data_IF_818018951910
#
_entry.id   IF_818018951910
#
_cell.length_a   1.000
_cell.length_b   1.000
_cell.length_c   1.000
_cell.angle_alpha   90.00
_cell.angle_beta   90.00
_cell.angle_gamma   90.00
#
_symmetry.space_group_name_H-M   'P 1'
#
loop_
_entity.id
_entity.type
_entity.pdbx_description
1 polymer ?
#
# COMPACT_ATOMS: atom_id res chain seq x y z
N UNK A 1 -15.69 8.91 1.88
CA UNK A 1 -16.10 8.90 1.06
C UNK A 1 -16.35 7.13 0.35
N UNK A 2 -14.48 6.90 -0.23
CA UNK A 2 -14.64 5.86 -1.38
C UNK A 2 -15.23 4.39 -0.80
N UNK A 3 -14.71 4.44 0.80
CA UNK A 3 -14.73 2.97 1.01
C UNK A 3 -15.86 3.11 2.23
N UNK A 4 -16.55 3.82 2.58
CA UNK A 4 -16.97 4.06 3.57
C UNK A 4 -18.70 3.36 4.20
N UNK A 5 -19.30 2.97 2.88
CA UNK A 5 -19.98 1.74 3.28
C UNK A 5 -19.41 0.65 3.55
N UNK A 6 -18.07 0.29 2.78
CA UNK A 6 -17.73 -1.03 3.59
C UNK A 6 -17.07 -1.01 5.12
N UNK A 7 -16.47 0.18 5.65
CA UNK A 7 -15.58 0.57 6.79
C UNK A 7 -16.76 0.78 7.71
N UNK A 8 -18.22 1.36 7.21
CA UNK A 8 -19.05 1.75 8.68
C UNK A 8 -19.98 0.91 9.06
N UNK A 9 -19.64 -0.09 10.44
CA UNK A 9 -19.91 -1.05 11.08
C UNK A 9 -21.27 -0.57 11.18
N UNK A 10 -21.90 0.36 11.57
CA UNK A 10 -22.94 1.26 11.88
C UNK A 10 -24.41 1.90 10.70
N UNK A 11 -24.35 1.34 9.50
CA UNK A 11 -24.90 1.25 8.48
C UNK A 11 -26.22 0.68 8.42
N UNK A 12 -27.37 1.59 9.00
CA UNK A 12 -28.92 0.55 8.63
C UNK A 12 -29.33 -0.18 7.50
N UNK A 13 -28.40 0.10 6.05
CA UNK A 13 -28.70 -0.97 4.90
C UNK A 13 -27.57 -2.06 5.04
N UNK A 14 -26.91 -2.41 6.00
CA UNK A 14 -26.48 -3.55 6.01
C UNK A 14 -26.87 -4.76 7.06
N UNK A 15 -26.63 -5.90 6.38
CA UNK A 15 -27.34 -6.56 7.17
C UNK A 15 -26.37 -7.17 8.42
N UNK A 16 -27.17 -8.35 9.20
CA UNK A 16 -26.14 -8.47 10.71
C UNK A 16 -24.89 -9.31 10.09
N UNK A 17 -24.88 -10.33 8.97
CA UNK A 17 -23.45 -10.58 8.31
C UNK A 17 -22.61 -9.61 7.61
N UNK A 18 -23.00 -8.66 7.56
CA UNK A 18 -21.93 -7.73 6.58
C UNK A 18 -21.66 -6.57 8.08
N UNK A 19 -22.21 -6.67 8.90
CA UNK A 19 -21.71 -5.68 9.95
C UNK A 19 -20.67 -6.46 10.59
N UNK A 20 -20.79 -7.66 11.31
CA UNK A 20 -20.00 -8.58 11.44
C UNK A 20 -18.56 -8.61 11.00
N UNK A 21 -19.08 -9.19 9.44
CA UNK A 21 -17.56 -9.05 8.57
C UNK A 21 -16.69 -7.87 8.46
N UNK A 22 -17.96 -6.51 8.66
CA UNK A 22 -16.77 -4.94 8.77
C UNK A 22 -15.89 -4.65 10.27
N UNK A 23 -16.87 -5.52 11.32
CA UNK A 23 -15.91 -5.59 12.39
C UNK A 23 -14.98 -6.72 12.09
N UNK A 24 -14.95 -7.45 11.95
CA UNK A 24 -13.58 -8.31 11.88
C UNK A 24 -12.05 -7.84 10.77
N UNK A 25 -13.00 -6.96 10.05
CA UNK A 25 -12.45 -6.27 8.86
C UNK A 25 -11.14 -5.48 10.15
N UNK A 26 -12.19 -4.60 10.98
CA UNK A 26 -11.34 -3.71 11.56
C UNK A 26 -10.61 -4.69 12.70
N UNK A 27 -10.86 -5.51 13.49
CA UNK A 27 -10.18 -6.40 14.00
C UNK A 27 -8.68 -6.93 13.24
N UNK A 28 -8.63 -7.22 12.42
CA UNK A 28 -7.25 -7.52 11.52
C UNK A 28 -6.67 -6.68 10.85
N UNK A 29 -7.59 -5.23 10.95
CA UNK A 29 -7.16 -3.85 11.13
C UNK A 29 -6.24 -3.40 11.96
N UNK A 30 -6.71 -3.45 13.18
CA UNK A 30 -6.32 -3.40 14.40
C UNK A 30 -4.65 -4.11 15.10
N UNK A 31 -5.11 -5.52 14.22
CA UNK A 31 -4.16 -6.79 14.39
C UNK A 31 -2.50 -6.19 13.58
N UNK A 32 -2.55 -5.93 12.48
CA UNK A 32 -2.23 -5.18 11.56
C UNK A 32 -1.37 -4.24 11.88
N UNK A 33 -1.81 -2.81 12.79
CA UNK A 33 -1.20 -2.16 13.42
C UNK A 33 -0.23 -2.26 14.96
N UNK A 34 -0.55 -3.19 15.67
CA UNK A 34 0.26 -3.36 16.67
C UNK A 34 1.85 -3.58 16.19
N UNK A 35 2.27 -3.97 15.34
CA UNK A 35 3.82 -4.28 15.06
C UNK A 35 4.58 -2.93 14.80
N UNK A 36 3.72 -1.99 14.08
CA UNK A 36 4.22 -1.08 13.70
C UNK A 36 4.00 -0.02 14.84
N UNK A 37 3.08 -0.01 15.88
CA UNK A 37 2.95 0.68 17.11
C UNK A 37 4.08 0.29 17.92
N UNK A 38 4.03 -0.90 18.30
CA UNK A 38 5.09 -1.42 19.25
C UNK A 38 6.51 -0.69 18.77
N UNK A 39 6.95 -0.95 17.40
CA UNK A 39 8.20 -0.25 17.12
C UNK A 39 8.66 1.31 16.76
N UNK A 40 7.21 1.99 16.44
CA UNK A 40 7.05 3.59 16.64
C UNK A 40 7.29 4.21 17.55
N UNK A 41 6.54 3.30 18.71
CA UNK A 41 6.35 4.50 20.08
C UNK A 41 7.79 3.58 20.78
N UNK A 42 8.38 3.05 20.34
CA UNK A 42 9.86 2.71 21.56
C UNK A 42 10.81 3.20 20.59
N UNK A 43 11.69 2.81 19.30
CA UNK A 43 12.30 3.33 18.51
C UNK A 43 12.56 4.58 17.68
N UNK A 44 11.28 5.09 17.60
CA UNK A 44 10.98 6.27 16.32
C UNK A 44 12.69 7.41 16.44
N UNK A 45 12.82 7.76 18.31
CA UNK A 45 13.69 8.70 18.12
C UNK A 45 15.20 8.29 17.63
N UNK A 46 15.60 7.03 17.66
CA UNK A 46 16.66 5.76 17.62
C UNK A 46 16.79 6.26 15.92
N UNK A 47 15.77 5.81 15.16
CA UNK A 47 15.24 5.81 13.71
C UNK A 47 15.49 7.13 12.91
N UNK A 48 14.87 8.24 13.52
CA UNK A 48 15.04 9.47 13.44
C UNK A 48 16.55 9.94 13.46
N UNK A 49 17.47 9.71 14.24
CA UNK A 49 18.66 10.58 14.57
C UNK A 49 19.59 9.55 13.35
N UNK A 50 19.58 8.38 13.41
CA UNK A 50 20.48 7.76 12.33
C UNK A 50 20.18 7.72 10.94
N UNK A 51 18.49 7.32 10.85
CA UNK A 51 18.74 7.00 9.70
C UNK A 51 17.77 7.89 8.45
N UNK A 52 17.43 9.16 9.48
CA UNK A 52 16.82 10.81 8.51
C UNK A 52 18.14 11.29 8.00
N UNK A 53 18.35 10.74 6.63
CA UNK A 53 18.93 11.28 6.02
C UNK A 53 19.27 11.09 4.24
N UNK A 54 19.27 11.69 3.83
CA UNK A 54 19.65 11.65 2.23
C UNK A 54 19.87 10.33 1.44
N UNK A 55 20.90 9.52 1.83
CA UNK A 55 21.66 8.68 1.55
C UNK A 55 20.04 7.54 1.92
N UNK A 56 20.15 7.01 3.20
CA UNK A 56 19.30 6.40 3.43
C UNK A 56 17.92 6.62 2.51
N UNK A 57 17.38 7.57 2.31
CA UNK A 57 16.00 7.55 1.71
C UNK A 57 16.31 7.25 0.01
N UNK A 58 17.50 7.27 -0.63
CA UNK A 58 17.64 7.37 -1.78
C UNK A 58 18.08 6.06 -1.70
N UNK A 59 18.79 5.59 -0.90
CA UNK A 59 19.01 3.90 -0.87
C UNK A 59 17.72 3.01 -0.93
N UNK A 60 16.98 3.41 0.38
CA UNK A 60 15.71 2.86 0.56
C UNK A 60 14.12 2.93 -0.50
N UNK A 61 14.75 3.99 -1.49
CA UNK A 61 13.74 4.50 -2.61
C UNK A 61 13.98 3.03 -3.99
N UNK A 62 15.42 2.99 -4.24
CA UNK A 62 16.16 2.34 -4.86
C UNK A 62 15.85 0.67 -4.47
N UNK A 63 16.40 0.36 -3.90
CA UNK A 63 15.75 -1.00 -3.08
C UNK A 63 14.29 -1.60 -3.06
N UNK A 64 13.38 -0.56 -2.91
CA UNK A 64 12.03 -1.13 -2.46
C UNK A 64 11.77 -1.32 -3.93
N UNK A 65 12.18 -0.18 -4.54
CA UNK A 65 11.94 0.12 -6.24
C UNK A 65 12.29 -1.25 -7.15
N UNK A 66 13.37 -1.39 -6.48
CA UNK A 66 14.07 -3.28 -7.37
C UNK A 66 13.11 -4.16 -6.93
N UNK A 67 12.87 -4.81 -5.37
CA UNK A 67 11.81 -5.37 -5.10
C UNK A 67 10.65 -5.56 -5.74
N UNK A 68 9.88 -4.49 -5.79
CA UNK A 68 8.96 -4.23 -6.85
C UNK A 68 8.98 -4.79 -7.96
N UNK A 69 9.74 -4.31 -8.97
CA UNK A 69 9.95 -5.18 -10.08
C UNK A 69 10.71 -6.51 -9.95
N UNK A 70 10.69 -6.98 -9.33
CA UNK A 70 11.04 -8.96 -8.84
C UNK A 70 10.20 -9.23 -8.47
N UNK A 71 9.51 -8.46 -7.48
CA UNK A 71 8.11 -9.25 -6.96
C UNK A 71 6.81 -9.53 -8.15
N UNK A 72 6.68 -8.51 -9.24
CA UNK A 72 6.22 -8.32 -9.99
C UNK A 72 5.98 -8.96 -11.53
N UNK A 73 7.69 -9.21 -11.71
CA UNK A 73 8.39 -10.23 -12.45
C UNK A 73 8.14 -11.62 -12.08
N UNK A 74 8.37 -11.99 -10.70
CA UNK A 74 7.70 -13.45 -10.38
C UNK A 74 6.35 -13.71 -10.67
N UNK A 75 5.40 -12.71 -10.30
CA UNK A 75 4.19 -13.00 -9.86
C UNK A 75 3.51 -12.77 -12.30
N UNK A 76 3.90 -12.50 -12.69
CA UNK A 76 3.40 -12.21 -14.16
C UNK A 76 4.00 -13.84 -14.73
N UNK A 77 5.14 -14.42 -14.30
CA UNK A 77 5.85 -15.64 -14.99
C UNK A 77 4.98 -16.51 -13.55
N UNK A 78 4.21 -16.57 -13.01
CA UNK A 78 3.39 -17.71 -12.57
C UNK A 78 2.06 -17.50 -12.61
N UNK A 79 1.52 -16.09 -13.12
CA UNK A 79 0.52 -15.77 -14.34
C UNK A 79 0.56 -16.80 -15.63
N UNK A 80 1.60 -16.41 -16.09
CA UNK A 80 1.88 -17.08 -17.85
C UNK A 80 2.02 -18.63 -17.19
N UNK A 81 2.70 -19.22 -16.40
CA UNK A 81 2.64 -20.51 -16.09
C UNK A 81 1.16 -21.37 -15.73
N UNK A 82 0.65 -20.21 -15.23
CA UNK A 82 -0.86 -20.75 -15.23
C UNK A 82 -1.16 -20.75 -16.44
N UNK A 83 -1.69 -19.67 -17.17
CA UNK A 83 -2.08 -19.77 -18.39
C UNK A 83 -2.22 -20.87 -19.10
N UNK A 84 -0.44 -21.23 -19.24
CA UNK A 84 -0.01 -21.84 -20.40
C UNK A 84 -0.89 -23.25 -19.78
N UNK A 85 -0.47 -23.79 -18.69
CA UNK A 85 -1.42 -24.68 -17.73
C UNK A 85 -2.96 -25.59 -18.54
N UNK A 86 -3.31 -23.96 -18.56
CA UNK A 86 -4.80 -24.36 -18.89
C UNK A 86 -5.25 -24.42 -20.58
N UNK A 87 -4.11 -23.73 -21.47
CA UNK A 87 -4.47 -23.72 -22.53
C UNK A 87 -4.43 -25.13 -23.26
N UNK A 88 -5.41 -25.37 -24.15
CA UNK A 88 -5.67 -26.93 -24.42
C UNK A 88 -4.60 -27.37 -25.55
N UNK A 89 -4.43 -28.39 -25.44
CA UNK A 89 -2.93 -29.37 -26.04
C UNK A 89 -3.23 -29.30 -27.35
N UNK A 90 -2.66 -28.54 -28.05
CA UNK A 90 -2.78 -28.97 -29.29
C UNK A 90 -2.75 -29.97 -29.76
N UNK A 91 -3.54 -30.63 -30.71
CA UNK A 91 -3.12 -32.35 -31.81
C UNK A 91 -1.66 -31.71 -32.41
N UNK A 92 -1.31 -32.28 -32.34
CA UNK A 92 0.35 -32.32 -33.53
C UNK A 92 -0.28 -32.36 -35.08
N UNK A 93 -0.19 -31.76 -35.33
CA UNK A 93 -0.27 -31.80 -36.89
C UNK A 93 -1.77 -30.37 -37.52
N UNK A 94 -2.65 -29.38 -36.74
CA UNK A 94 -2.87 -28.83 -37.23
C UNK A 94 -2.24 -27.15 -37.55
N UNK A 95 -2.55 -26.58 -38.96
CA UNK A 95 -1.95 -25.64 -39.42
C UNK A 95 -2.17 -24.39 -38.42
N UNK A 96 -1.36 -23.54 -38.27
CA UNK A 96 -1.34 -22.60 -37.45
C UNK A 96 -2.28 -21.79 -37.40
N UNK A 97 -3.64 -21.82 -36.88
CA UNK A 97 -4.61 -20.91 -36.50
C UNK A 97 -3.95 -19.76 -35.58
N UNK A 98 -4.09 -18.41 -35.75
CA UNK A 98 -3.67 -17.37 -34.81
C UNK A 98 -3.81 -18.15 -32.94
N UNK A 99 -3.25 -17.49 -32.32
CA UNK A 99 -3.28 -18.26 -30.89
C UNK A 99 -4.20 -16.48 -30.64
N UNK A 100 -5.89 -17.17 -29.75
CA UNK A 100 -6.39 -16.19 -29.68
C UNK A 100 -5.95 -15.34 -28.67
N UNK A 101 -5.84 -14.09 -28.64
CA UNK A 101 -4.81 -13.12 -27.92
C UNK A 101 -5.75 -13.18 -26.54
N UNK A 102 -5.34 -13.55 -25.61
CA UNK A 102 -5.60 -13.35 -24.16
C UNK A 102 -6.60 -12.14 -24.07
N UNK A 103 -7.82 -12.07 -23.60
CA UNK A 103 -8.36 -10.93 -23.68
C UNK A 103 -8.05 -10.14 -22.18
N UNK A 104 -8.73 -9.09 -21.97
CA UNK A 104 -8.46 -8.19 -20.85
C UNK A 104 -8.64 -8.91 -19.87
N UNK A 105 -9.43 -9.91 -19.67
CA UNK A 105 -10.95 -10.43 -18.69
C UNK A 105 -9.77 -11.53 -18.03
N UNK A 106 -9.14 -13.06 -18.50
CA UNK A 106 -8.44 -13.75 -18.65
C UNK A 106 -7.44 -13.42 -17.54
N UNK A 107 -6.63 -12.44 -17.68
CA UNK A 107 -5.78 -12.32 -17.09
C UNK A 107 -5.98 -11.71 -15.27
N UNK A 108 -7.32 -11.12 -14.88
CA UNK A 108 -7.71 -11.06 -13.73
C UNK A 108 -8.67 -12.42 -13.45
N UNK A 109 -8.57 -13.51 -13.91
CA UNK A 109 -9.10 -14.78 -13.64
C UNK A 109 -7.86 -15.20 -12.90
N UNK A 110 -6.99 -15.47 -13.86
CA UNK A 110 -5.12 -15.98 -13.68
C UNK A 110 -4.96 -15.26 -12.43
N UNK A 111 -5.01 -13.97 -11.95
CA UNK A 111 -4.36 -13.36 -10.86
C UNK A 111 -5.47 -14.27 -9.73
N UNK A 112 -6.72 -14.03 -9.75
CA UNK A 112 -7.50 -14.40 -8.61
C UNK A 112 -7.53 -15.65 -8.44
N UNK A 113 -7.06 -16.87 -9.41
CA UNK A 113 -6.94 -18.29 -8.94
C UNK A 113 -5.41 -18.61 -8.81
N UNK A 114 -4.89 -17.56 -8.64
CA UNK A 114 -3.39 -17.69 -8.24
C UNK A 114 -2.88 -17.57 -6.52
N UNK A 115 -3.52 -16.65 -5.99
CA UNK A 115 -3.68 -15.56 -4.85
C UNK A 115 -4.40 -16.72 -4.06
N UNK A 116 -4.06 -16.71 -3.00
CA UNK A 116 -4.78 -17.09 -1.50
C UNK A 116 -5.42 -16.64 -0.98
N UNK A 117 -5.52 -15.21 -0.87
CA UNK A 117 -6.16 -13.70 -0.34
C UNK A 117 -6.52 -13.16 -1.60
N UNK A 118 -7.62 -13.03 -2.01
CA UNK A 118 -8.40 -12.46 -3.58
C UNK A 118 -9.40 -11.29 -2.98
N UNK A 119 -9.45 -11.06 -1.65
CA UNK A 119 -10.07 -10.06 -1.29
C UNK A 119 -9.78 -9.83 -0.24
N UNK A 120 -10.02 -8.60 0.58
CA UNK A 120 -9.53 -7.83 1.78
C UNK A 120 -10.21 -8.43 3.07
N UNK A 121 -11.53 -9.00 2.62
CA UNK A 121 -12.43 -9.78 3.57
C UNK A 121 -11.77 -11.23 3.93
N UNK A 122 -10.78 -11.83 3.10
CA UNK A 122 -10.63 -13.11 3.15
C UNK A 122 -9.39 -13.00 4.01
N UNK A 123 -8.74 -12.01 4.52
CA UNK A 123 -7.23 -11.85 5.18
C UNK A 123 -7.85 -12.29 7.19
N UNK A 124 -6.93 -12.83 6.81
CA UNK A 124 -7.11 -13.71 8.24
C UNK A 124 -6.08 -12.71 9.61
N UNK A 125 -5.92 -13.23 10.44
CA UNK A 125 -5.12 -12.53 11.44
C UNK A 125 -3.32 -12.88 11.48
N UNK A 126 -3.13 -13.86 10.95
CA UNK A 126 -1.85 -14.28 10.92
C UNK A 126 -1.42 -13.28 9.38
N UNK A 127 -1.63 -13.48 8.85
CA UNK A 127 -1.80 -12.32 7.30
C UNK A 127 -2.06 -11.09 7.91
N UNK A 128 -2.60 -10.58 8.02
CA UNK A 128 -2.70 -9.22 8.91
C UNK A 128 -1.19 -8.84 9.83
N UNK A 129 -1.07 -9.71 10.83
CA UNK A 129 0.09 -9.52 11.45
C UNK A 129 1.84 -9.62 10.82
N UNK A 130 1.51 -10.17 10.00
CA UNK A 130 2.54 -10.36 8.98
C UNK A 130 3.04 -9.23 8.28
N UNK A 131 1.73 -8.66 7.91
CA UNK A 131 1.61 -7.55 6.81
C UNK A 131 1.95 -6.47 7.67
N UNK A 132 1.63 -6.17 8.78
CA UNK A 132 2.18 -5.43 10.02
C UNK A 132 3.31 -5.29 10.75
N UNK A 133 3.93 -6.54 10.11
CA UNK A 133 5.46 -6.23 10.52
C UNK A 133 6.19 -5.69 9.00
N UNK A 134 5.53 -6.06 8.25
CA UNK A 134 6.15 -5.23 6.98
C UNK A 134 6.02 -4.15 7.04
N UNK A 135 4.80 -3.23 7.88
CA UNK A 135 4.35 -1.73 8.07
C UNK A 135 5.87 -1.31 8.71
N UNK A 136 6.72 -1.91 10.04
CA UNK A 136 7.36 -1.82 10.44
C UNK A 136 8.91 -0.92 9.88
N UNK A 137 8.77 -2.12 8.45
CA UNK A 137 9.80 -1.08 7.91
C UNK A 137 9.99 0.03 7.55
N UNK A 138 8.39 0.89 7.67
CA UNK A 138 8.36 2.14 6.97
C UNK A 138 8.69 3.13 8.49
N UNK A 139 9.42 2.72 9.15
CA UNK A 139 10.20 3.76 10.14
C UNK A 139 11.16 3.94 9.46
N UNK A 140 11.78 3.36 8.38
CA UNK A 140 13.11 3.79 7.58
C UNK A 140 12.40 4.93 6.85
N UNK A 141 13.07 6.23 6.34
CA UNK A 141 12.95 7.35 5.43
C UNK A 141 12.68 6.42 4.42
N UNK A 142 11.99 6.59 3.05
CA UNK A 142 12.49 6.45 2.06
C UNK A 142 11.74 5.01 1.58
N UNK A 143 11.36 4.27 2.89
CA UNK A 143 10.79 2.54 2.43
C UNK A 143 9.26 2.89 1.64
N UNK A 144 8.37 3.63 2.04
CA UNK A 144 7.15 3.77 2.06
C UNK A 144 6.22 2.80 2.83
N UNK A 145 5.57 3.46 3.71
CA UNK A 145 4.25 2.85 4.20
C UNK A 145 3.69 1.76 3.47
N UNK A 146 2.74 2.50 2.46
CA UNK A 146 1.77 1.95 1.60
C UNK A 146 3.01 0.56 0.92
N UNK A 147 4.02 1.39 -0.05
CA UNK A 147 4.87 0.22 -0.62
C UNK A 147 5.27 -1.34 0.41
N UNK A 148 6.09 -1.19 1.86
CA UNK A 148 6.03 -2.27 2.70
C UNK A 148 5.13 -3.03 3.18
N UNK A 149 3.86 -2.03 3.15
CA UNK A 149 2.75 -3.17 3.23
C UNK A 149 1.96 -3.86 2.21
N UNK A 150 2.08 -3.54 0.76
CA UNK A 150 1.52 -3.56 -0.31
C UNK A 150 2.75 -5.10 -0.86
N UNK A 151 4.19 -4.84 -1.07
CA UNK A 151 5.20 -5.96 -0.63
C UNK A 151 4.80 -7.31 0.52
N UNK A 152 4.31 -6.42 1.35
CA UNK A 152 4.04 -7.42 2.60
C UNK A 152 3.09 -8.43 2.30
N UNK A 153 1.74 -7.84 1.84
CA UNK A 153 0.69 -8.52 1.89
C UNK A 153 0.62 -9.25 0.08
N UNK A 154 1.72 -8.97 -0.46
CA UNK A 154 1.57 -9.61 -2.73
C UNK A 154 2.62 -11.00 -1.83
N UNK A 155 3.67 -10.86 -0.90
CA UNK A 155 4.19 -11.95 0.05
C UNK A 155 3.48 -13.09 0.61
N UNK A 156 2.46 -12.39 1.18
CA UNK A 156 1.53 -13.48 2.03
C UNK A 156 0.82 -13.91 1.29
N UNK A 157 0.97 -13.72 0.15
CA UNK A 157 -0.11 -14.11 -1.19
C UNK A 157 -1.71 -13.73 -1.36
N UNK A 158 -1.81 -12.30 -0.78
CA UNK A 158 -2.47 -11.59 -1.12
C UNK A 158 -2.24 -11.24 -2.43
N UNK A 159 -3.54 -11.20 -3.39
CA UNK A 159 -3.68 -10.33 -4.61
C UNK A 159 -3.33 -8.82 -4.93
N UNK A 160 -2.63 -8.21 -5.43
CA UNK A 160 -2.39 -6.55 -5.80
C UNK A 160 -3.79 -5.90 -4.93
N UNK A 161 -4.96 -6.46 -5.81
CA UNK A 161 -6.46 -5.41 -5.50
C UNK A 161 -6.17 -5.44 -3.61
N UNK A 162 -6.28 -6.42 -3.13
CA UNK A 162 -6.88 -7.18 -1.64
C UNK A 162 -5.57 -6.15 -0.82
N UNK A 163 -4.27 -6.59 -1.03
CA UNK A 163 -2.89 -5.95 -1.15
C UNK A 163 -2.77 -4.41 -0.65
N UNK A 164 -3.19 -3.72 -1.76
CA UNK A 164 -3.58 -2.40 -1.65
C UNK A 164 -4.85 -1.68 -1.10
N UNK A 165 -5.50 -2.37 -1.19
CA UNK A 165 -7.13 -2.22 -0.02
C UNK A 165 -6.84 -2.15 1.18
N UNK A 166 -6.22 -3.21 1.63
CA UNK A 166 -5.52 -3.56 3.18
C UNK A 166 -4.72 -2.73 3.76
N UNK A 167 -4.02 -2.14 2.74
CA UNK A 167 -2.79 -1.24 3.14
C UNK A 167 -3.91 0.28 3.14
N UNK A 168 -4.56 0.78 2.88
CA UNK A 168 -5.26 1.33 2.90
C UNK A 168 -5.72 1.61 4.29
N UNK A 169 -7.01 0.76 4.38
CA UNK A 169 -7.31 0.49 5.33
C UNK A 169 -6.47 0.49 6.93
N UNK A 170 -5.45 -0.14 6.96
CA UNK A 170 -4.23 -0.17 7.65
C UNK A 170 -3.67 1.30 7.81
N UNK A 171 -3.95 2.21 6.83
CA UNK A 171 -3.71 3.25 6.78
C UNK A 171 -4.33 4.39 8.16
N UNK A 172 -5.43 3.96 8.33
CA UNK A 172 -6.87 5.11 9.26
C UNK A 172 -6.41 4.85 10.19
N UNK A 173 -6.32 4.37 11.46
CA UNK A 173 -6.24 3.92 12.44
C UNK A 173 -4.50 4.59 12.70
N UNK A 174 -3.60 4.02 11.89
CA UNK A 174 -1.97 4.80 12.33
C UNK A 174 -1.77 6.28 11.95
N UNK A 175 -2.42 6.91 10.90
CA UNK A 175 -2.83 8.70 10.71
C UNK A 175 -3.50 8.59 11.39
N UNK A 176 -4.42 8.47 11.68
CA UNK A 176 -5.57 9.27 12.53
C UNK A 176 -5.06 9.18 14.06
N UNK A 177 -4.23 7.83 14.36
CA UNK A 177 -3.70 7.74 15.77
C UNK A 177 -2.58 8.93 15.72
N UNK A 178 -1.62 9.09 15.28
CA UNK A 178 -0.22 9.95 14.95
C UNK A 178 -0.88 10.96 14.68
N UNK A 179 -2.27 11.53 14.06
CA UNK A 179 -2.60 12.60 13.67
C UNK A 179 -3.08 13.19 15.02
N UNK A 180 -3.62 12.70 16.02
CA UNK A 180 -4.11 12.87 17.16
C UNK A 180 -3.22 13.35 18.08
N UNK A 181 -2.15 12.45 18.40
CA UNK A 181 -1.02 12.51 19.18
C UNK A 181 0.13 13.79 19.14
N UNK A 182 0.08 14.40 17.58
CA UNK A 182 1.07 15.64 17.15
C UNK A 182 -0.40 16.51 17.60
N UNK A 183 -1.58 16.46 17.72
CA UNK A 183 -2.56 17.62 17.86
C UNK A 183 -2.41 17.52 19.25
N UNK A 184 -2.67 16.82 20.39
CA UNK A 184 -2.62 17.00 21.30
C UNK A 184 -1.10 17.65 22.04
N UNK A 185 -0.10 17.27 21.61
CA UNK A 185 1.38 17.84 21.88
C UNK A 185 1.41 19.08 21.68
N UNK A 186 0.75 19.26 20.41
CA UNK A 186 1.10 20.89 19.83
C UNK A 186 -0.04 21.99 20.96
N UNK A 187 -1.25 21.62 21.22
CA UNK A 187 -2.26 21.90 22.25
C UNK A 187 -1.35 21.92 23.65
N UNK A 188 -0.74 20.85 23.88
CA UNK A 188 -0.36 21.28 25.69
C UNK A 188 1.30 22.06 25.48
N UNK A 189 1.35 22.30 23.82
CA UNK A 189 2.75 23.19 24.09
C UNK A 189 2.38 24.50 23.80
N UNK A 190 1.54 24.80 23.13
CA UNK A 190 1.07 26.32 22.23
C UNK A 190 -0.18 27.01 23.21
N UNK A 191 -1.43 25.64 23.70
CA UNK A 191 -2.56 25.87 23.47
C UNK A 191 -3.34 26.75 22.81
N UNK A 192 -4.33 26.89 22.77
CA UNK A 192 -5.44 26.98 21.97
C UNK A 192 -6.18 28.53 20.76
N UNK A 193 -4.64 28.78 20.79
CA UNK A 193 -4.28 30.41 20.39
C UNK A 193 -3.97 30.37 19.07
N UNK A 194 -5.19 30.12 18.06
CA UNK A 194 -4.63 30.62 16.78
C UNK A 194 -5.32 32.11 16.18
N UNK A 195 -4.38 32.20 15.38
CA UNK A 195 -4.36 33.27 14.61
C UNK A 195 -6.25 33.34 13.14
N UNK A 196 -6.32 33.91 12.95
CA UNK A 196 -7.12 34.00 11.75
C UNK A 196 -6.47 33.46 10.39
N UNK A 197 -5.30 33.65 10.27
CA UNK A 197 -4.50 33.22 9.22
C UNK A 197 -4.02 31.59 9.45
N UNK A 198 -3.81 31.05 10.85
CA UNK A 198 -3.50 29.82 10.84
C UNK A 198 -4.72 29.01 10.65
N UNK A 199 -6.00 29.69 11.13
CA UNK A 199 -7.24 28.80 11.12
C UNK A 199 -7.35 28.66 9.17
N UNK A 200 -7.38 29.84 8.55
CA UNK A 200 -7.68 30.00 7.48
C UNK A 200 -6.64 28.56 6.41
N UNK A 201 -5.25 28.58 6.96
CA UNK A 201 -3.96 27.83 6.32
C UNK A 201 -4.26 26.45 6.54
N UNK A 202 -4.80 26.27 8.07
CA UNK A 202 -5.55 24.77 8.12
C UNK A 202 -6.36 24.13 7.36
N UNK A 203 -7.60 25.35 7.12
CA UNK A 203 -8.80 24.85 6.10
C UNK A 203 -8.61 24.50 5.02
N UNK A 204 -8.06 25.76 4.22
CA UNK A 204 -6.89 25.42 2.54
C UNK A 204 -6.58 24.01 2.66
N UNK A 205 -5.62 23.82 3.75
CA UNK A 205 -4.75 22.30 3.33
C UNK A 205 -5.18 21.41 3.80
N UNK A 206 -6.36 21.41 4.55
CA UNK A 206 -8.03 20.15 4.88
C UNK A 206 -8.28 19.51 3.47
N UNK A 207 -8.66 20.90 3.32
CA UNK A 207 -9.29 21.12 2.27
C UNK A 207 -9.16 20.15 0.72
N UNK A 208 -7.79 20.95 0.49
CA UNK A 208 -6.86 20.24 -1.02
C UNK A 208 -6.41 18.91 -0.45
N UNK A 209 -5.65 19.01 0.70
CA UNK A 209 -5.46 17.61 1.23
C UNK A 209 -6.54 16.37 0.81
N UNK A 210 -7.78 16.71 1.10
CA UNK A 210 -9.11 15.65 1.20
C UNK A 210 -9.35 15.55 -0.51
N UNK A 211 -9.72 16.64 -1.16
CA UNK A 211 -9.74 16.33 -2.67
C UNK A 211 -8.97 15.49 -3.44
N UNK A 212 -7.41 16.39 -2.90
CA UNK A 212 -6.33 15.38 -4.09
C UNK A 212 -6.36 14.05 -3.50
N UNK A 213 -6.55 13.54 -2.61
CA UNK A 213 -6.48 12.25 -2.01
C UNK A 213 -7.73 11.44 -2.34
N UNK A 214 -8.63 11.84 -2.37
CA UNK A 214 -10.08 11.15 -3.17
C UNK A 214 -9.25 11.30 -4.61
N UNK A 215 -9.22 11.92 -5.63
CA UNK A 215 -8.39 11.40 -6.25
C UNK A 215 -7.80 10.86 -7.16
N UNK A 216 -6.39 11.01 -6.17
CA UNK A 216 -5.28 9.84 -6.12
C UNK A 216 -5.42 8.70 -5.96
N UNK A 217 -6.08 8.07 -4.33
CA UNK A 217 -7.14 6.65 -4.60
C UNK A 217 -8.11 6.07 -5.24
N UNK A 218 -8.57 6.80 -6.03
CA UNK A 218 -9.80 6.21 -7.14
C UNK A 218 -8.80 6.31 -8.44
N UNK A 219 -7.68 7.05 -8.64
CA UNK A 219 -6.61 6.66 -9.76
C UNK A 219 -6.03 5.66 -9.58
N UNK A 220 -5.30 5.27 -8.65
CA UNK A 220 -4.30 4.32 -7.98
C UNK A 220 -5.24 2.78 -8.06
N UNK A 221 -6.76 2.89 -7.51
CA UNK A 221 -7.46 1.74 -7.25
C UNK A 221 -7.94 1.50 -9.10
N UNK A 222 -8.23 2.19 -9.40
CA UNK A 222 -8.15 2.08 -11.21
C UNK A 222 -7.59 1.46 -11.71
N UNK A 223 -5.67 2.29 -11.56
CA UNK A 223 -4.91 1.87 -12.04
C UNK A 223 -4.36 0.31 -11.92
N UNK A 224 -4.08 -0.28 -10.44
CA UNK A 224 -4.01 -1.53 -9.81
C UNK A 224 -4.46 -2.60 -10.47
N UNK A 225 -5.72 -2.31 -10.55
CA UNK A 225 -7.13 -3.53 -11.47
C UNK A 225 -6.36 -3.58 -12.65
N UNK A 226 -5.97 -3.26 -13.68
CA UNK A 226 -5.66 -3.26 -15.01
C UNK A 226 -4.12 -2.93 -14.97
N UNK A 227 -3.35 -3.21 -14.09
CA UNK A 227 -1.52 -2.41 -14.57
C UNK A 227 -1.16 -3.34 -13.34
N UNK A 228 0.46 -3.59 -13.32
CA UNK A 228 0.77 -4.19 -12.10
C UNK A 228 1.73 -2.73 -11.26
N UNK A 229 2.54 -3.38 -10.22
CA UNK A 229 3.34 -2.30 -9.84
C UNK A 229 4.81 -2.34 -10.04
N UNK A 230 4.84 -2.43 -11.27
CA UNK A 230 6.05 -2.37 -12.25
C UNK A 230 6.70 -1.01 -12.25
N UNK A 231 5.63 0.05 -12.98
CA UNK A 231 5.62 1.38 -12.90
C UNK A 231 6.26 2.25 -11.32
N UNK A 232 5.39 2.04 -10.23
CA UNK A 232 5.50 2.80 -9.59
C UNK A 232 7.16 2.24 -8.98
N UNK A 233 7.72 0.89 -9.11
CA UNK A 233 9.08 0.77 -9.16
C UNK A 233 9.97 1.35 -9.58
N UNK A 234 9.99 1.94 -10.96
CA UNK A 234 10.64 1.90 -12.19
C UNK A 234 10.74 3.52 -11.04
N UNK A 235 9.63 4.15 -11.28
CA UNK A 235 9.55 5.53 -10.84
C UNK A 235 10.54 5.69 -9.17
N UNK A 236 10.55 4.91 -8.29
CA UNK A 236 11.13 5.17 -7.44
C UNK A 236 12.43 5.08 -7.39
N UNK A 237 12.76 3.93 -8.50
CA UNK A 237 14.62 3.62 -8.97
C UNK A 237 15.24 5.23 -9.05
N UNK A 238 13.66 5.89 -10.03
CA UNK A 238 14.78 7.25 -11.04
C UNK A 238 14.68 8.26 -9.78
N UNK A 239 14.04 8.21 -9.34
CA UNK A 239 13.78 9.30 -7.88
C UNK A 239 14.99 9.06 -7.04
N UNK A 240 15.38 7.75 -6.89
CA UNK A 240 16.49 7.66 -5.35
C UNK A 240 17.76 7.76 -6.54
N UNK A 241 17.83 7.37 -7.65
CA UNK A 241 19.08 8.14 -8.31
C UNK A 241 19.26 9.18 -8.07
N UNK A 242 18.08 10.23 -8.77
CA UNK A 242 18.31 11.52 -8.59
C UNK A 242 18.68 12.27 -7.37
N UNK A 243 18.48 11.39 -6.11
CA UNK A 243 18.11 12.16 -5.22
C UNK A 243 20.04 11.67 -4.58
N UNK A 244 20.84 10.84 -5.08
CA UNK A 244 21.70 10.18 -4.48
C UNK A 244 22.92 10.71 -5.53
N UNK A 245 22.37 11.46 -7.07
CA UNK A 245 23.28 12.31 -7.88
C UNK A 245 23.25 13.79 -7.22
N UNK A 246 21.94 14.08 -6.82
CA UNK A 246 22.53 15.63 -5.97
C UNK A 246 22.57 15.86 -5.16
N UNK A 247 22.52 14.61 -4.26
CA UNK A 247 23.89 15.00 -3.13
C UNK A 247 25.23 14.28 -2.92
N UNK A 248 25.59 13.69 -4.05
CA UNK A 248 26.84 13.44 -4.45
C UNK A 248 27.57 14.45 -4.72
N UNK A 249 26.73 15.11 -5.76
CA UNK A 249 27.39 16.03 -6.22
C UNK A 249 27.82 17.53 -4.90
N UNK A 250 26.96 17.38 -4.24
CA UNK A 250 26.80 18.59 -3.39
C UNK A 250 28.03 18.58 -2.40
N UNK A 251 28.39 17.05 -1.90
CA UNK A 251 29.25 16.67 -1.19
C UNK A 251 30.81 16.99 -1.62
N UNK A 252 30.41 16.59 -2.92
CA UNK A 252 32.28 16.65 -3.63
C UNK A 252 32.35 18.62 -4.38
N UNK A 253 31.41 19.25 -4.03
CA UNK A 253 31.35 20.64 -4.60
C UNK A 253 31.80 21.24 -2.96
#
# INVERSE_FOLDING_TARGET
ILYFHKLNPFSPKKTSAEKRGTWRLWGMVAIGCIPAAAIGLTLDDFFNEYFYNAWTVAIALIVYGVVFILLERRNRRREAAYLASRAPRRPRGAHARPVPEVGPGDDGDAEMALFRVRTVDEIDWKTSLKIGCFQMLAIIPGTSRSGSTIIGGMLCGCSRTAAAEFTFFLAIPVMFGWGVLKLIKYLMAVGLVMTATEIAVLVVGIVTAFVVSVISIKFLMGYIKKNDFTAFGVYRIIVGLVVLAYFGVKVLL
#
